data_IF_058379869531
#
_entry.id   IF_058379869531
#
_cell.length_a   1.000
_cell.length_b   1.000
_cell.length_c   1.000
_cell.angle_alpha   90.00
_cell.angle_beta   90.00
_cell.angle_gamma   90.00
#
_symmetry.space_group_name_H-M   'P 1'
#
loop_
_entity.id
_entity.type
_entity.pdbx_description
1 polymer ?
#
# COMPACT_ATOMS: atom_id res chain seq x y z
N UNK A 1 -6.96 35.36 9.99
CA UNK A 1 -7.37 34.22 10.07
C UNK A 1 -6.55 32.83 9.33
N UNK A 2 -5.83 32.14 9.26
CA UNK A 2 -5.52 31.30 8.90
C UNK A 2 -6.19 30.06 9.21
N UNK A 3 -6.91 29.64 8.26
CA UNK A 3 -8.28 28.27 8.93
C UNK A 3 -7.15 27.25 8.69
N UNK A 4 -7.28 26.41 9.93
CA UNK A 4 -6.60 24.89 10.31
C UNK A 4 -7.30 23.94 9.81
N UNK A 5 -6.47 23.13 9.00
CA UNK A 5 -6.72 21.91 7.84
C UNK A 5 -6.74 21.05 8.82
N UNK A 6 -7.82 20.23 9.18
CA UNK A 6 -7.32 18.78 9.83
C UNK A 6 -7.67 17.92 8.94
N UNK A 7 -7.11 16.68 9.27
CA UNK A 7 -6.65 15.53 8.57
C UNK A 7 -7.11 14.22 9.05
N UNK A 8 -8.14 13.36 8.87
CA UNK A 8 -7.98 12.02 9.53
C UNK A 8 -7.63 11.01 9.16
N UNK A 9 -6.73 10.24 9.69
CA UNK A 9 -5.58 9.06 9.20
C UNK A 9 -4.45 10.31 9.12
N UNK A 10 -3.41 9.60 9.33
CA UNK A 10 -1.94 9.70 9.03
C UNK A 10 -1.02 8.43 8.38
N UNK A 11 -2.02 7.69 7.03
CA UNK A 11 -1.10 7.15 6.08
C UNK A 11 -0.76 7.96 5.04
N UNK A 12 -0.49 7.10 4.19
CA UNK A 12 0.78 7.45 3.03
C UNK A 12 -0.31 8.98 2.45
N UNK A 13 -1.40 9.29 2.40
CA UNK A 13 -2.34 10.17 2.05
C UNK A 13 -2.28 11.60 2.67
N UNK A 14 -2.79 10.77 3.78
CA UNK A 14 -2.85 11.90 4.82
C UNK A 14 -1.30 12.67 5.62
N UNK A 15 -0.60 11.93 5.17
CA UNK A 15 1.03 12.40 5.98
C UNK A 15 1.28 13.35 4.58
N UNK A 16 1.00 12.67 3.12
CA UNK A 16 1.31 14.13 1.85
C UNK A 16 0.82 15.22 1.77
N UNK A 17 -0.75 14.74 2.20
CA UNK A 17 -1.25 15.94 2.24
C UNK A 17 -0.98 17.02 3.08
N UNK A 18 -1.05 16.33 4.55
CA UNK A 18 -0.49 17.41 5.58
C UNK A 18 0.95 18.19 4.75
N UNK A 19 1.83 17.29 4.58
CA UNK A 19 3.15 18.48 4.16
C UNK A 19 2.79 18.85 3.17
N UNK A 20 2.03 18.64 1.85
CA UNK A 20 1.90 19.82 0.78
C UNK A 20 1.00 21.22 1.22
N UNK A 21 -0.22 20.98 2.09
CA UNK A 21 -1.11 21.78 2.99
C UNK A 21 0.08 22.74 3.76
N UNK A 22 0.89 22.55 4.36
CA UNK A 22 1.93 22.98 5.37
C UNK A 22 2.61 23.83 4.65
N UNK A 23 3.31 23.12 3.70
CA UNK A 23 4.25 23.86 2.95
C UNK A 23 4.01 25.17 1.94
N UNK A 24 2.61 25.01 1.71
CA UNK A 24 1.77 26.27 1.55
C UNK A 24 1.05 27.63 2.38
N UNK A 25 1.91 27.11 4.01
CA UNK A 25 1.58 27.48 4.66
C UNK A 25 0.43 27.59 5.37
N UNK A 26 -0.31 26.53 5.76
CA UNK A 26 -1.89 25.89 6.07
C UNK A 26 -1.31 25.10 7.10
N UNK A 27 -1.55 25.68 8.35
CA UNK A 27 -1.76 25.28 9.72
C UNK A 27 -2.45 23.91 9.56
N UNK A 28 -2.10 22.41 9.98
CA UNK A 28 -2.22 21.28 9.54
C UNK A 28 -2.38 20.20 11.20
N UNK A 29 -3.70 19.70 11.51
CA UNK A 29 -3.82 19.00 12.44
C UNK A 29 -4.24 17.61 12.07
N UNK A 30 -3.01 16.69 12.51
CA UNK A 30 -2.98 15.22 11.89
C UNK A 30 -3.63 14.23 13.41
N UNK A 31 -5.00 14.00 12.95
CA UNK A 31 -5.71 13.10 14.11
C UNK A 31 -5.47 11.73 13.39
N UNK A 32 -4.28 10.74 14.59
CA UNK A 32 -4.52 9.40 14.20
C UNK A 32 -4.89 8.65 15.50
N UNK A 33 -5.29 7.81 15.14
CA UNK A 33 -6.18 6.57 16.30
C UNK A 33 -5.12 5.71 16.72
N UNK A 34 -3.93 5.56 15.65
CA UNK A 34 -3.00 4.59 16.11
C UNK A 34 -1.75 5.51 17.20
N UNK A 35 -1.03 5.10 17.59
CA UNK A 35 -1.29 2.89 18.56
C UNK A 35 -2.60 3.18 19.54
N UNK A 36 -3.23 3.55 19.78
CA UNK A 36 -4.23 3.24 21.09
C UNK A 36 -5.48 2.95 20.14
N UNK A 37 -5.79 2.95 19.58
CA UNK A 37 -6.44 2.57 18.01
C UNK A 37 -5.90 1.20 16.97
N UNK A 38 -5.42 0.52 17.34
CA UNK A 38 -4.60 -0.60 16.40
C UNK A 38 -5.86 -1.25 15.08
N UNK A 39 -5.11 -1.31 14.21
CA UNK A 39 -5.69 -2.77 13.31
C UNK A 39 -5.09 -4.18 12.99
N UNK A 40 -5.54 -4.91 12.67
CA UNK A 40 -4.86 -6.18 12.78
C UNK A 40 -3.49 -5.97 11.04
N UNK A 41 -3.68 -5.04 10.63
CA UNK A 41 -2.12 -5.14 9.67
C UNK A 41 -1.13 -4.03 10.07
N UNK A 42 -1.70 -2.72 10.94
CA UNK A 42 -0.39 -2.01 11.35
C UNK A 42 -0.07 -2.69 12.89
N UNK A 43 1.86 -2.27 12.53
CA UNK A 43 2.23 -2.74 13.43
C UNK A 43 2.64 -1.75 14.35
N UNK A 44 2.45 -0.59 14.33
CA UNK A 44 3.10 0.75 14.91
C UNK A 44 2.24 1.59 14.87
N UNK A 45 2.80 2.82 15.50
CA UNK A 45 1.97 3.99 15.84
C UNK A 45 2.88 5.26 14.83
N UNK A 46 3.74 4.70 13.97
CA UNK A 46 4.19 5.22 12.69
C UNK A 46 3.01 6.02 11.80
N UNK A 47 3.40 7.25 11.47
CA UNK A 47 2.54 7.07 9.92
C UNK A 47 3.10 6.92 8.89
N UNK A 48 2.68 6.85 7.35
CA UNK A 48 2.76 6.07 6.48
C UNK A 48 3.40 4.87 6.64
N UNK A 49 3.09 3.98 7.49
CA UNK A 49 3.35 2.58 7.47
C UNK A 49 3.11 2.24 6.53
N UNK A 50 3.48 1.04 5.88
CA UNK A 50 2.91 0.14 5.06
C UNK A 50 3.20 -1.28 5.34
N UNK A 51 2.12 -1.84 5.23
CA UNK A 51 1.12 -3.10 5.66
C UNK A 51 1.04 -4.04 4.69
N UNK A 52 1.26 -4.13 3.69
CA UNK A 52 1.21 -5.18 2.44
C UNK A 52 2.75 -5.05 2.10
N UNK A 53 2.97 -4.90 0.59
CA UNK A 53 3.93 -4.64 -0.25
C UNK A 53 5.37 -3.86 0.39
N UNK A 54 6.20 -4.05 0.58
CA UNK A 54 7.43 -2.78 0.82
C UNK A 54 7.94 -2.10 -0.31
N UNK A 55 6.77 -1.95 -1.72
CA UNK A 55 7.43 -1.69 -3.31
C UNK A 55 6.07 -0.49 -3.67
N UNK A 56 6.88 0.51 -4.37
CA UNK A 56 5.74 1.39 -4.84
C UNK A 56 5.49 0.60 -6.03
N UNK A 57 6.02 -0.10 -6.61
CA UNK A 57 5.98 -0.59 -7.84
C UNK A 57 7.03 0.41 -8.72
N UNK A 58 6.83 0.07 -10.02
CA UNK A 58 8.15 0.74 -11.15
C UNK A 58 8.33 2.07 -10.98
N UNK A 59 9.49 2.55 -11.28
CA UNK A 59 9.72 3.41 -11.10
C UNK A 59 10.40 4.46 -12.20
N UNK A 60 10.21 3.44 -13.51
CA UNK A 60 10.37 4.07 -14.78
C UNK A 60 9.23 4.74 -15.63
N UNK A 61 9.62 5.96 -15.43
CA UNK A 61 8.61 7.29 -15.29
C UNK A 61 8.54 7.75 -17.07
N UNK A 62 9.46 6.87 -17.92
CA UNK A 62 9.10 7.29 -19.75
C UNK A 62 8.08 6.07 -19.93
N UNK A 63 7.82 4.29 -19.48
CA UNK A 63 7.41 3.45 -19.83
C UNK A 63 6.45 3.11 -19.19
N UNK A 64 6.21 3.59 -17.75
CA UNK A 64 5.00 3.26 -16.53
C UNK A 64 4.52 4.21 -16.45
N UNK A 65 3.02 4.11 -16.08
CA UNK A 65 2.21 4.98 -15.27
C UNK A 65 2.45 5.14 -14.22
N UNK A 66 2.88 4.46 -13.15
CA UNK A 66 3.16 4.64 -11.92
C UNK A 66 4.26 5.56 -11.68
N UNK A 67 5.47 4.94 -12.17
CA UNK A 67 6.68 5.55 -12.38
C UNK A 67 6.72 7.25 -12.83
N UNK A 68 5.98 7.28 -13.48
CA UNK A 68 5.50 8.75 -14.20
C UNK A 68 4.76 9.40 -13.27
N UNK A 69 4.34 8.85 -12.30
CA UNK A 69 3.41 9.64 -10.84
C UNK A 69 4.15 10.14 -10.24
N UNK A 70 5.22 8.93 -9.59
CA UNK A 70 6.64 8.85 -9.15
C UNK A 70 7.23 10.16 -9.39
N UNK A 71 7.42 10.26 -10.52
CA UNK A 71 8.25 11.57 -11.16
C UNK A 71 7.42 12.73 -10.73
N UNK A 72 6.20 13.12 -11.04
CA UNK A 72 5.42 14.38 -10.90
C UNK A 72 5.38 14.05 -9.27
N UNK A 73 5.16 13.42 -8.19
CA UNK A 73 5.07 13.37 -7.21
C UNK A 73 6.74 14.48 -6.00
N UNK A 74 7.55 13.58 -7.36
CA UNK A 74 9.23 14.53 -7.01
C UNK A 74 9.13 15.50 -7.26
N UNK A 75 8.41 15.87 -8.45
CA UNK A 75 8.46 17.53 -8.90
C UNK A 75 7.83 18.42 -8.14
N UNK A 76 6.65 17.60 -7.31
CA UNK A 76 6.09 18.63 -6.65
C UNK A 76 6.74 18.59 -4.98
N UNK A 77 7.67 18.23 -4.88
CA UNK A 77 8.33 18.26 -3.77
C UNK A 77 7.89 17.25 -2.37
N UNK A 78 7.74 16.22 -3.04
CA UNK A 78 6.44 15.15 -2.40
C UNK A 78 7.06 14.47 -0.96
N UNK A 79 6.53 14.56 0.20
CA UNK A 79 7.14 13.69 1.41
C UNK A 79 7.41 11.88 0.85
N UNK A 80 6.59 11.82 0.82
CA UNK A 80 6.63 10.06 0.55
C UNK A 80 7.58 9.49 -0.42
N UNK A 81 7.70 10.22 -1.74
CA UNK A 81 8.76 9.86 -2.64
C UNK A 81 10.19 10.02 -2.10
N UNK A 82 10.51 11.56 -1.67
CA UNK A 82 11.74 12.10 -0.74
C UNK A 82 12.20 10.82 0.65
N UNK A 83 11.32 9.83 0.81
CA UNK A 83 11.32 9.32 1.47
C UNK A 83 11.72 7.47 1.37
N UNK A 84 10.90 7.52 0.15
CA UNK A 84 11.02 6.52 0.07
C UNK A 84 12.82 6.29 -1.08
N UNK A 85 12.70 7.30 -1.55
CA UNK A 85 14.71 7.58 -2.37
C UNK A 85 15.41 7.32 -0.93
N UNK A 86 14.89 7.92 0.57
CA UNK A 86 16.21 7.93 1.05
C UNK A 86 16.08 6.56 1.88
N UNK A 87 15.27 5.45 1.48
CA UNK A 87 15.20 4.46 2.30
C UNK A 87 15.18 3.26 0.88
N UNK A 88 15.41 3.65 -0.17
CA UNK A 88 15.55 2.68 -0.95
C UNK A 88 16.01 1.64 -0.51
N UNK A 89 15.68 0.38 -1.45
CA UNK A 89 16.07 -0.82 -1.13
C UNK A 89 16.13 -1.63 -3.11
N UNK A 90 16.81 -2.30 -2.92
CA UNK A 90 17.44 -3.12 -4.73
C UNK A 90 16.03 -3.34 -4.80
N UNK A 91 15.45 -3.14 -6.05
CA UNK A 91 14.31 -3.79 -6.21
C UNK A 91 14.04 -3.46 -8.09
N UNK A 92 15.03 -3.84 -8.81
CA UNK A 92 14.96 -4.55 -9.91
C UNK A 92 14.09 -3.45 -10.71
N UNK A 93 13.92 -2.31 -10.56
CA UNK A 93 13.59 -1.39 -11.42
C UNK A 93 12.26 -0.96 -10.91
N UNK A 94 11.62 -1.59 -9.65
CA UNK A 94 10.98 -1.09 -9.12
C UNK A 94 11.23 -0.01 -7.91
N UNK A 95 10.52 0.94 -7.20
CA UNK A 95 11.07 1.81 -5.73
C UNK A 95 10.49 0.99 -5.06
N UNK A 96 11.27 0.20 -3.94
CA UNK A 96 10.83 -0.47 -2.32
C UNK A 96 11.93 0.18 -1.63
N UNK A 97 11.35 -0.06 -0.62
CA UNK A 97 11.88 0.26 0.68
C UNK A 97 11.78 -0.68 1.75
N UNK A 98 12.75 -0.04 2.94
CA UNK A 98 12.93 -0.23 4.31
C UNK A 98 11.60 -0.01 5.02
N UNK A 99 10.88 -0.36 5.43
CA UNK A 99 9.54 -0.26 6.12
C UNK A 99 9.24 0.68 7.11
N UNK A 100 10.38 0.36 7.99
CA UNK A 100 10.71 0.74 9.65
C UNK A 100 11.27 1.93 9.46
N UNK A 101 12.21 2.12 8.27
CA UNK A 101 13.02 3.31 8.55
C UNK A 101 12.18 4.47 7.60
N UNK A 102 11.59 4.05 6.32
CA UNK A 102 10.84 4.78 5.91
C UNK A 102 9.66 5.44 6.87
N UNK A 103 8.88 4.61 7.64
CA UNK A 103 7.81 5.24 8.19
C UNK A 103 8.23 5.94 9.36
N UNK A 104 9.16 6.02 10.18
CA UNK A 104 10.33 6.59 11.30
C UNK A 104 10.22 8.23 10.31
N UNK A 105 11.08 7.63 9.05
CA UNK A 105 11.22 9.38 8.33
C UNK A 105 10.33 10.08 8.19
N UNK A 106 9.10 9.41 7.43
CA UNK A 106 7.72 10.47 7.32
C UNK A 106 7.87 11.06 8.65
N UNK A 107 7.08 10.43 9.36
CA UNK A 107 6.82 10.68 11.09
C UNK A 107 7.81 11.50 11.27
N UNK A 108 9.11 11.39 11.73
CA UNK A 108 9.75 12.40 11.67
C UNK A 108 9.67 13.99 11.28
N UNK A 109 9.85 13.87 10.05
CA UNK A 109 9.73 15.24 9.17
C UNK A 109 8.31 15.98 9.55
N UNK A 110 6.81 15.12 9.96
CA UNK A 110 6.02 15.81 9.91
C UNK A 110 6.31 16.07 11.45
N UNK A 111 6.00 16.00 12.41
CA UNK A 111 6.41 16.26 13.52
C UNK A 111 7.29 17.55 13.87
N UNK A 112 8.45 17.58 12.45
CA UNK A 112 9.53 18.64 13.19
C UNK A 112 8.95 20.05 12.22
N UNK A 113 7.43 19.30 11.40
CA UNK A 113 7.33 20.63 10.68
C UNK A 113 6.74 21.88 11.31
N UNK A 114 6.74 23.14 11.59
CA UNK A 114 6.42 24.36 12.34
C UNK A 114 4.86 24.06 12.00
N UNK A 115 3.98 24.03 11.44
CA UNK A 115 2.97 24.13 10.84
C UNK A 115 2.01 22.53 11.12
N UNK A 116 2.83 21.62 11.20
CA UNK A 116 1.97 20.56 11.43
C UNK A 116 2.06 20.39 12.80
N UNK A 117 0.96 20.07 13.65
CA UNK A 117 0.97 19.08 14.73
C UNK A 117 -0.23 17.75 14.58
N UNK A 118 0.29 16.75 15.43
CA UNK A 118 0.01 15.07 15.49
C UNK A 118 -1.12 15.15 16.38
N UNK A 119 -2.42 15.09 16.48
CA UNK A 119 -3.14 15.01 17.92
C UNK A 119 -3.31 13.37 18.01
N UNK A 120 -3.17 12.46 19.09
CA UNK A 120 -3.94 11.03 18.80
C UNK A 120 -5.19 11.03 19.19
N UNK A 121 -6.05 10.03 18.83
CA UNK A 121 -7.58 10.20 19.01
C UNK A 121 -8.30 9.15 17.79
N UNK A 122 -8.70 8.59 17.80
CA UNK A 122 -9.70 8.49 16.95
C UNK A 122 -11.10 9.17 16.65
N UNK A 123 -11.19 9.92 15.32
CA UNK A 123 -12.67 10.40 14.82
C UNK A 123 -13.50 9.42 14.69
N UNK A 124 -14.02 9.63 15.81
CA UNK A 124 -15.46 8.69 15.40
C UNK A 124 -16.58 9.10 14.27
N UNK A 125 -16.58 9.87 14.38
CA UNK A 125 -18.12 11.01 13.66
C UNK A 125 -17.20 11.92 12.70
N UNK A 126 -17.84 12.08 11.74
CA UNK A 126 -17.55 12.98 10.45
C UNK A 126 -17.80 14.82 11.06
N UNK A 127 -17.06 15.87 10.83
CA UNK A 127 -17.24 16.90 11.96
C UNK A 127 -17.67 17.59 11.05
N UNK A 128 -19.14 18.23 11.92
CA UNK A 128 -19.96 18.70 11.15
C UNK A 128 -19.50 20.55 10.70
N UNK A 129 -17.95 21.33 10.67
CA UNK A 129 -17.97 22.42 10.49
C UNK A 129 -15.97 22.43 10.50
N UNK A 130 -15.62 23.44 9.60
CA UNK A 130 -14.14 23.38 9.42
C UNK A 130 -13.88 22.70 8.35
N UNK A 131 -12.74 22.79 7.90
CA UNK A 131 -11.78 22.43 6.15
C UNK A 131 -10.96 21.05 7.45
N UNK A 132 -11.38 19.90 6.30
CA UNK A 132 -11.12 18.15 6.81
C UNK A 132 -10.84 17.61 5.50
N UNK A 133 -9.46 16.96 5.38
CA UNK A 133 -9.34 15.74 4.70
C UNK A 133 -9.62 14.45 5.44
N UNK A 134 -10.39 13.30 4.78
CA UNK A 134 -10.61 12.24 5.75
C UNK A 134 -9.73 10.94 4.78
N UNK A 135 -8.75 10.97 5.61
CA UNK A 135 -7.49 10.03 4.52
C UNK A 135 -7.30 8.39 5.57
N UNK A 136 -8.12 8.06 5.83
CA UNK A 136 -8.13 7.21 6.83
C UNK A 136 -7.73 5.64 6.10
N UNK A 137 -7.93 5.11 5.07
CA UNK A 137 -7.14 4.25 4.07
C UNK A 137 -8.37 3.07 4.30
N UNK A 138 -8.17 2.06 3.74
CA UNK A 138 -8.72 0.86 3.74
C UNK A 138 -9.07 0.07 5.09
N UNK A 139 -8.75 0.35 6.42
CA UNK A 139 -9.01 0.29 7.66
C UNK A 139 -9.74 1.07 8.34
N UNK A 140 -10.87 1.92 7.70
CA UNK A 140 -11.14 3.08 8.18
C UNK A 140 -11.79 2.39 9.38
N UNK A 141 -11.86 3.02 11.29
CA UNK A 141 -12.55 2.58 12.11
C UNK A 141 -14.08 2.30 11.84
N UNK A 142 -14.56 1.88 12.20
CA UNK A 142 -15.97 1.03 12.30
C UNK A 142 -17.13 2.66 12.86
N UNK A 143 -16.74 3.28 13.87
CA UNK A 143 -17.36 4.28 14.06
C UNK A 143 -17.86 5.31 13.10
N UNK A 144 -16.47 5.55 12.42
CA UNK A 144 -16.82 6.90 11.41
C UNK A 144 -16.80 5.85 10.39
N UNK A 145 -16.65 4.97 9.35
CA UNK A 145 -17.57 4.19 8.66
C UNK A 145 -18.58 3.92 8.99
N UNK A 146 -19.45 3.78 9.82
CA UNK A 146 -20.77 4.15 9.96
C UNK A 146 -21.50 5.47 9.81
N UNK A 147 -20.55 6.58 10.06
CA UNK A 147 -20.76 7.48 10.30
C UNK A 147 -20.56 8.80 8.48
N UNK A 148 -19.60 7.92 8.20
CA UNK A 148 -19.36 8.00 6.86
C UNK A 148 -20.80 7.70 5.38
N UNK A 149 -21.29 5.92 6.18
CA UNK A 149 -22.54 5.33 5.57
C UNK A 149 -23.65 6.30 6.18
N UNK A 150 -23.89 6.98 7.02
CA UNK A 150 -25.36 7.71 7.17
C UNK A 150 -25.38 8.72 6.07
N UNK A 151 -23.97 9.57 6.14
CA UNK A 151 -23.59 11.01 5.07
C UNK A 151 -23.81 10.49 3.49
N UNK A 152 -23.34 9.56 3.56
CA UNK A 152 -22.84 9.38 1.89
C UNK A 152 -24.04 8.17 1.33
N UNK A 153 -24.58 7.71 2.23
CA UNK A 153 -25.63 6.61 1.89
C UNK A 153 -24.81 4.96 1.76
N UNK A 154 -25.75 3.89 1.81
CA UNK A 154 -24.73 2.47 2.04
C UNK A 154 -24.31 2.28 0.71
N UNK A 155 -24.47 2.38 -0.24
CA UNK A 155 -24.15 2.00 -1.44
C UNK A 155 -22.78 2.58 -1.93
N UNK A 156 -22.60 3.82 -1.08
CA UNK A 156 -21.11 4.26 -1.90
C UNK A 156 -19.59 3.91 -1.04
N UNK A 157 -20.38 2.93 0.02
CA UNK A 157 -18.85 2.36 0.50
C UNK A 157 -18.20 0.79 0.86
N UNK A 158 -17.43 0.74 -0.05
CA UNK A 158 -17.08 -0.83 0.05
C UNK A 158 -15.63 -1.06 0.49
N UNK A 159 -15.13 -1.71 1.50
CA UNK A 159 -13.66 -2.12 1.56
C UNK A 159 -13.48 -2.97 1.27
N UNK A 160 -12.25 -3.68 0.76
CA UNK A 160 -11.75 -4.45 0.30
C UNK A 160 -9.85 -4.31 1.65
N UNK A 161 -9.85 -5.33 1.51
CA UNK A 161 -8.27 -5.56 1.64
C UNK A 161 -7.35 -6.35 0.94
N UNK A 162 -6.91 -6.45 0.75
CA UNK A 162 -5.21 -7.45 -0.33
C UNK A 162 -4.19 -7.51 0.25
N UNK A 163 -3.77 -8.36 0.79
CA UNK A 163 -2.70 -8.66 1.82
C UNK A 163 -2.60 -9.99 0.98
N UNK A 164 -1.10 -10.36 0.60
CA UNK A 164 -0.55 -11.74 0.66
C UNK A 164 0.08 -12.35 1.40
N UNK A 165 0.23 -13.04 1.62
CA UNK A 165 1.24 -13.89 2.76
C UNK A 165 2.45 -13.55 2.91
N UNK A 166 3.19 -13.37 4.21
CA UNK A 166 4.83 -13.41 4.44
C UNK A 166 5.44 -14.66 5.02
N UNK A 167 6.15 -15.10 4.30
CA UNK A 167 6.99 -16.22 4.67
C UNK A 167 8.65 -15.66 5.16
N UNK A 168 8.69 -16.80 6.37
CA UNK A 168 10.20 -16.44 6.34
C UNK A 168 11.26 -16.47 5.72
N UNK A 169 12.26 -15.74 5.81
CA UNK A 169 13.60 -16.11 4.33
C UNK A 169 13.96 -17.45 4.47
N UNK A 170 14.34 -17.76 5.78
CA UNK A 170 14.93 -19.12 6.27
C UNK A 170 14.44 -20.21 6.04
N UNK A 171 13.03 -20.13 5.79
CA UNK A 171 12.33 -21.36 5.94
C UNK A 171 12.13 -21.74 4.08
N UNK A 172 12.82 -20.99 3.19
CA UNK A 172 12.73 -20.97 1.74
C UNK A 172 14.19 -22.35 1.36
N UNK A 173 13.48 -23.31 0.54
CA UNK A 173 14.52 -24.15 0.26
C UNK A 173 15.06 -23.07 -1.32
N UNK A 174 16.22 -23.18 -1.36
CA UNK A 174 16.76 -22.35 -1.93
C UNK A 174 17.09 -23.08 -3.24
N UNK A 175 17.53 -24.72 -3.29
CA UNK A 175 18.10 -25.21 -4.22
C UNK A 175 16.69 -25.09 -5.64
N UNK A 176 15.66 -24.95 -5.24
CA UNK A 176 14.25 -24.74 -6.08
C UNK A 176 13.91 -23.33 -6.76
N UNK A 177 14.53 -22.30 -6.49
CA UNK A 177 14.47 -20.98 -6.16
C UNK A 177 16.04 -19.81 -6.08
N UNK A 178 15.62 -18.72 -7.17
CA UNK A 178 16.94 -18.11 -7.79
C UNK A 178 16.50 -16.67 -7.35
N UNK A 179 17.76 -15.61 -7.06
CA UNK A 179 17.56 -13.90 -7.14
C UNK A 179 17.73 -14.06 -8.64
N UNK A 180 16.32 -12.90 -8.79
CA UNK A 180 16.59 -12.20 -10.65
C UNK A 180 15.77 -11.38 -10.07
N UNK A 181 16.03 -10.11 -10.74
CA UNK A 181 15.11 -9.44 -11.52
C UNK A 181 14.76 -9.62 -12.81
N UNK A 182 13.51 -9.30 -13.29
CA UNK A 182 13.48 -9.68 -15.14
C UNK A 182 14.56 -8.73 -15.71
N UNK A 183 14.99 -9.18 -16.82
CA UNK A 183 15.82 -8.73 -17.62
C UNK A 183 17.07 -8.35 -16.85
N UNK A 184 17.28 -8.63 -16.16
CA UNK A 184 18.41 -8.18 -14.75
C UNK A 184 18.54 -7.06 -15.25
N UNK A 185 17.25 -5.97 -15.02
CA UNK A 185 17.21 -4.88 -14.53
C UNK A 185 17.66 -4.92 -13.57
N UNK A 186 18.80 -3.90 -13.33
CA UNK A 186 19.17 -3.03 -12.50
C UNK A 186 21.26 -2.85 -12.74
N UNK A 187 21.43 -1.74 -12.30
CA UNK A 187 22.99 -1.15 -12.33
C UNK A 187 23.28 -1.62 -11.78
N UNK A 188 23.24 -2.64 -10.40
CA UNK A 188 23.83 -3.25 -8.83
C UNK A 188 23.49 -4.70 -9.27
N UNK A 189 24.49 -5.89 -9.05
CA UNK A 189 24.63 -6.72 -8.50
C UNK A 189 22.69 -7.33 -7.74
N UNK A 190 23.19 -6.52 -6.37
CA UNK A 190 21.71 -6.39 -5.24
C UNK A 190 20.23 -6.24 -6.73
N UNK A 191 20.39 -5.17 -7.23
CA UNK A 191 19.28 -4.54 -8.03
C UNK A 191 19.06 -5.72 -9.05
N UNK A 192 19.50 -6.47 -9.31
CA UNK A 192 19.58 -7.60 -10.60
C UNK A 192 19.22 -8.74 -9.98
N UNK A 193 19.28 -8.51 -8.59
CA UNK A 193 18.69 -10.14 -7.87
C UNK A 193 18.15 -9.70 -6.76
N UNK A 194 17.24 -8.65 -7.09
CA UNK A 194 15.86 -8.26 -5.99
C UNK A 194 14.52 -9.00 -5.67
N UNK A 195 14.36 -9.78 -6.14
CA UNK A 195 13.42 -10.63 -6.30
C UNK A 195 13.88 -12.42 -6.15
N UNK A 196 12.65 -13.04 -5.46
CA UNK A 196 13.30 -14.61 -5.33
C UNK A 196 12.22 -15.25 -5.98
N UNK A 197 12.44 -15.82 -7.30
CA UNK A 197 11.30 -16.20 -8.05
C UNK A 197 11.74 -17.92 -7.83
N UNK A 198 10.36 -18.20 -8.00
CA UNK A 198 9.89 -20.04 -7.36
C UNK A 198 9.09 -20.72 -8.94
N UNK A 199 10.12 -21.71 -9.33
CA UNK A 199 9.85 -21.79 -10.76
C UNK A 199 8.89 -22.80 -10.88
N UNK A 200 7.86 -23.11 -11.35
CA UNK A 200 7.01 -24.24 -11.83
C UNK A 200 6.77 -23.93 -13.39
N UNK A 201 7.00 -26.02 -13.52
CA UNK A 201 6.88 -26.25 -14.97
C UNK A 201 4.91 -26.40 -15.19
N UNK A 202 4.47 -26.60 -16.31
CA UNK A 202 3.03 -26.77 -16.69
C UNK A 202 1.67 -27.40 -15.87
N UNK A 203 2.55 -29.24 -15.34
CA UNK A 203 1.95 -29.71 -14.57
C UNK A 203 1.68 -29.11 -13.18
N UNK A 204 3.08 -28.36 -12.44
CA UNK A 204 3.19 -28.14 -11.48
C UNK A 204 1.86 -26.45 -11.37
N UNK A 205 2.07 -25.69 -12.41
CA UNK A 205 1.49 -24.50 -12.20
C UNK A 205 0.02 -25.10 -12.25
N UNK A 206 -0.44 -26.17 -13.24
CA UNK A 206 -2.25 -26.79 -13.38
C UNK A 206 -2.52 -26.92 -12.34
N UNK A 207 -1.42 -28.40 -11.56
CA UNK A 207 -2.28 -28.58 -10.27
C UNK A 207 -2.53 -27.52 -9.07
N UNK A 208 -1.59 -26.15 -8.99
CA UNK A 208 -1.51 -25.56 -8.21
C UNK A 208 -3.31 -24.69 -8.61
N UNK A 209 -3.53 -24.30 -9.42
CA UNK A 209 -4.51 -24.23 -10.06
C UNK A 209 -5.75 -24.32 -9.86
N UNK A 210 -5.70 -25.77 -10.03
CA UNK A 210 -6.46 -26.80 -9.47
C UNK A 210 -6.60 -26.76 -8.00
N UNK A 211 -5.75 -26.87 -7.19
CA UNK A 211 -5.91 -26.83 -5.61
C UNK A 211 -6.10 -25.22 -5.28
N UNK A 212 -5.69 -24.09 -6.31
CA UNK A 212 -6.24 -22.91 -5.69
C UNK A 212 -7.84 -22.79 -5.97
N UNK A 213 -8.56 -22.99 -6.91
CA UNK A 213 -9.55 -22.96 -7.58
C UNK A 213 -10.58 -24.14 -6.17
N UNK A 214 -10.03 -25.27 -5.77
CA UNK A 214 -10.76 -26.14 -4.54
C UNK A 214 -10.47 -25.68 -3.60
N UNK A 215 -9.48 -24.54 -2.70
CA UNK A 215 -9.23 -24.19 -1.92
C UNK A 215 -10.43 -24.01 -0.88
N UNK A 216 -10.90 -23.55 0.06
CA UNK A 216 -11.87 -23.18 0.87
C UNK A 216 -11.74 -21.35 1.08
N UNK A 217 -12.71 -20.90 0.83
CA UNK A 217 -12.62 -19.27 0.76
C UNK A 217 -13.06 -18.73 2.08
N UNK A 218 -12.76 -17.95 2.58
CA UNK A 218 -13.55 -16.66 3.22
C UNK A 218 -14.81 -16.35 2.81
N UNK A 219 -16.27 -17.02 3.54
CA UNK A 219 -17.50 -16.59 2.70
C UNK A 219 -17.63 -14.65 3.34
N UNK A 220 -17.91 -14.14 2.63
CA UNK A 220 -18.65 -12.26 3.09
C UNK A 220 -19.41 -12.38 3.97
N UNK A 221 -19.40 -11.57 4.95
CA UNK A 221 -20.52 -11.22 5.72
C UNK A 221 -21.76 -10.79 4.88
N UNK A 222 -22.77 -11.23 5.47
CA UNK A 222 -24.25 -10.33 4.65
C UNK A 222 -24.19 -9.04 5.09
N UNK A 223 -24.22 -9.11 3.83
CA UNK A 223 -24.12 -7.03 3.63
C UNK A 223 -23.14 -6.91 2.80
N UNK A 224 -22.00 -7.41 3.50
CA UNK A 224 -20.70 -7.26 2.08
C UNK A 224 -21.01 -7.99 0.40
N UNK A 225 -20.80 -7.02 -0.56
CA UNK A 225 -20.98 -7.39 -1.93
C UNK A 225 -19.70 -7.63 -2.37
N UNK A 226 -19.41 -8.86 -3.06
CA UNK A 226 -17.80 -8.91 -3.74
C UNK A 226 -17.85 -8.05 -5.60
N UNK A 227 -18.80 -6.63 -5.21
CA UNK A 227 -18.10 -5.94 -6.39
C UNK A 227 -16.24 -5.91 -6.55
N UNK A 228 -15.78 -6.78 -6.40
CA UNK A 228 -14.17 -6.37 -6.75
C UNK A 228 -13.88 -5.43 -7.53
N UNK A 229 -12.81 -4.36 -7.09
CA UNK A 229 -12.17 -3.72 -7.76
C UNK A 229 -11.38 -4.24 -8.92
N UNK A 230 -11.55 -4.41 -9.51
CA UNK A 230 -10.93 -5.17 -11.21
C UNK A 230 -9.58 -4.60 -11.01
N UNK A 231 -8.62 -3.70 -10.54
CA UNK A 231 -7.16 -3.07 -10.23
C UNK A 231 -6.87 -3.81 -9.48
N UNK A 232 -7.44 -4.66 -8.33
CA UNK A 232 -6.99 -5.33 -6.91
C UNK A 232 -7.87 -6.68 -7.17
N UNK A 233 -7.43 -8.17 -7.35
CA UNK A 233 -8.56 -9.17 -7.71
C UNK A 233 -7.70 -10.15 -6.16
N UNK A 234 -8.53 -11.21 -5.90
CA UNK A 234 -8.02 -12.16 -5.13
C UNK A 234 -7.35 -13.04 -6.07
N UNK A 235 -6.34 -13.41 -5.75
CA UNK A 235 -5.44 -14.97 -6.70
C UNK A 235 -6.79 -15.57 -7.35
N UNK A 236 -7.51 -16.06 -6.36
CA UNK A 236 -8.84 -17.09 -6.55
C UNK A 236 -9.22 -17.25 -7.41
N UNK A 237 -10.05 -15.59 -7.60
CA UNK A 237 -10.87 -14.91 -8.22
C UNK A 237 -10.02 -14.56 -9.65
N UNK A 238 -9.09 -14.22 -10.01
CA UNK A 238 -8.42 -14.15 -10.77
C UNK A 238 -8.14 -15.28 -11.44
N UNK A 239 -8.02 -16.49 -10.77
CA UNK A 239 -8.14 -17.82 -11.57
C UNK A 239 -9.37 -18.26 -11.87
N UNK A 240 -10.71 -17.95 -11.05
CA UNK A 240 -11.77 -18.11 -11.54
C UNK A 240 -12.39 -17.32 -12.95
N UNK A 241 -11.28 -16.77 -13.40
CA UNK A 241 -11.88 -15.93 -14.50
C UNK A 241 -10.92 -16.57 -15.75
N UNK A 242 -10.09 -17.79 -15.25
CA UNK A 242 -9.90 -17.95 -16.52
C UNK A 242 -7.84 -18.94 -16.15
N UNK A 243 -7.67 -20.32 -16.21
CA UNK A 243 -6.27 -20.93 -15.90
C UNK A 243 -5.42 -20.27 -16.02
N UNK A 244 -5.52 -19.28 -17.32
CA UNK A 244 -4.19 -18.36 -17.95
C UNK A 244 -4.10 -16.88 -16.87
N UNK A 245 -4.92 -16.13 -16.47
CA UNK A 245 -4.75 -15.36 -16.06
C UNK A 245 -3.38 -15.09 -14.95
N UNK A 246 -3.17 -15.90 -14.30
CA UNK A 246 -2.33 -16.04 -13.02
C UNK A 246 -0.74 -15.59 -13.69
N UNK A 247 -0.56 -16.50 -15.10
CA UNK A 247 1.05 -16.68 -15.86
C UNK A 247 0.55 -15.20 -16.81
N UNK A 248 -0.32 -14.59 -16.87
CA UNK A 248 -0.38 -13.06 -17.78
C UNK A 248 -0.19 -12.05 -16.59
N UNK A 249 -0.54 -12.24 -15.12
CA UNK A 249 -0.41 -11.55 -14.35
C UNK A 249 0.61 -11.60 -13.48
N UNK A 250 0.46 -12.25 -12.23
CA UNK A 250 1.13 -12.29 -10.75
C UNK A 250 2.06 -13.29 -11.34
N UNK A 251 1.71 -13.84 -11.64
CA UNK A 251 3.13 -15.69 -12.46
C UNK A 251 3.74 -15.18 -13.08
N UNK A 252 3.94 -14.20 -14.43
CA UNK A 252 4.56 -14.28 -15.35
C UNK A 252 6.13 -14.72 -15.49
N UNK A 253 6.96 -15.25 -16.42
CA UNK A 253 7.84 -15.51 -16.62
C UNK A 253 8.56 -14.33 -17.26
N UNK A 254 8.31 -13.43 -17.85
CA UNK A 254 8.98 -12.64 -18.42
C UNK A 254 9.88 -11.47 -18.27
N UNK A 255 10.63 -12.33 -18.93
CA UNK A 255 12.47 -11.45 -18.54
C UNK A 255 13.25 -12.52 -17.25
N UNK A 256 12.69 -13.22 -16.92
CA UNK A 256 13.51 -14.17 -16.14
C UNK A 256 14.02 -15.67 -17.11
N UNK A 257 15.22 -16.04 -16.06
CA UNK A 257 16.11 -17.45 -16.74
C UNK A 257 16.53 -18.41 -16.03
#
# INVERSE_FOLDING_TARGET
MTETLHIIGGGMAGSEAAWQAANLGVPVVIHEMRPQVGTFAHQTGNLAEMVCSNSFRSDDDEQNAVGLLHWEMRQAGGLIMAAADAHRLPAGGALAVDREPFAETVTARLKAHPLISVEPGEIATLPASGHWIIATGPLTSGALAQSLRAETGADALAFFDAIAPIVYADSIDLSKAWFQSRYDKGETEAERKAYLNCPMDRATYEAFIDALLAADKTEFHEGETAQYFDGCLPIEVMAERGRETLRHGPMKPMGLT
#
